data_IF_661836476760
#
_entry.id   IF_661836476760
#
_cell.length_a   1.000
_cell.length_b   1.000
_cell.length_c   1.000
_cell.angle_alpha   90.00
_cell.angle_beta   90.00
_cell.angle_gamma   90.00
#
_symmetry.space_group_name_H-M   'P 1'
#
loop_
_entity.id
_entity.type
_entity.pdbx_description
1 polymer ?
#
# COMPACT_ATOMS: atom_id res chain seq x y z
N UNK A 1 -16.49 14.56 1.75
CA UNK A 1 -15.71 14.45 3.67
C UNK A 1 -14.48 15.12 3.86
N UNK A 2 -13.51 14.39 3.02
CA UNK A 2 -11.45 14.60 3.20
C UNK A 2 -11.45 16.05 3.16
N UNK A 3 -12.20 16.78 2.34
CA UNK A 3 -11.58 18.33 2.46
C UNK A 3 -11.96 18.56 3.24
N UNK A 4 -13.68 18.60 3.96
CA UNK A 4 -13.72 19.59 5.13
C UNK A 4 -12.98 19.07 6.65
N UNK A 5 -12.67 17.97 6.50
CA UNK A 5 -11.80 17.03 7.63
C UNK A 5 -10.10 17.92 7.54
N UNK A 6 -9.61 17.48 6.08
CA UNK A 6 -7.76 18.44 5.86
C UNK A 6 -8.42 20.01 6.64
N UNK A 7 -9.64 20.95 6.03
CA UNK A 7 -9.75 22.26 6.47
C UNK A 7 -9.68 22.17 8.23
N UNK A 8 -10.41 21.81 8.55
CA UNK A 8 -10.37 21.81 10.44
C UNK A 8 -9.25 21.12 10.87
N UNK A 9 -8.21 20.32 10.27
CA UNK A 9 -6.95 20.05 10.76
C UNK A 9 -6.19 21.25 10.42
N UNK A 10 -5.56 21.67 9.37
CA UNK A 10 -5.25 22.88 8.83
C UNK A 10 -5.50 24.40 9.98
N UNK A 11 -6.79 24.49 10.16
CA UNK A 11 -6.87 25.28 10.89
C UNK A 11 -7.23 25.25 12.43
N UNK A 12 -6.78 24.13 13.11
CA UNK A 12 -6.20 23.59 14.43
C UNK A 12 -4.91 23.64 14.37
N UNK A 13 -4.80 22.57 13.65
CA UNK A 13 -2.96 23.08 13.56
C UNK A 13 -2.10 24.54 13.32
N UNK A 14 -2.98 24.88 12.41
CA UNK A 14 -2.25 26.79 12.69
C UNK A 14 -2.73 27.58 14.10
N UNK A 15 -3.64 27.43 14.20
CA UNK A 15 -4.18 28.00 15.52
C UNK A 15 -3.55 27.40 16.27
N UNK A 16 -2.94 26.51 16.74
CA UNK A 16 -1.97 26.21 17.76
C UNK A 16 -0.16 26.39 17.55
N UNK A 17 0.05 27.08 16.58
CA UNK A 17 1.16 27.17 16.06
C UNK A 17 1.67 26.74 15.57
N UNK A 18 1.32 25.56 14.58
CA UNK A 18 1.96 24.22 14.26
C UNK A 18 2.03 24.65 12.64
N UNK A 19 3.24 24.91 11.90
CA UNK A 19 3.35 25.25 10.20
C UNK A 19 2.90 23.67 9.88
N UNK A 20 2.03 23.82 8.61
CA UNK A 20 1.34 22.69 8.02
C UNK A 20 1.63 22.89 6.88
N UNK A 21 2.31 21.22 5.52
CA UNK A 21 1.75 21.32 4.53
C UNK A 21 1.32 20.58 3.82
N UNK A 22 0.34 20.82 2.86
CA UNK A 22 -0.91 20.49 2.68
C UNK A 22 -0.54 19.39 1.08
N UNK A 23 -0.46 18.64 1.36
CA UNK A 23 0.11 17.59 -0.28
C UNK A 23 -1.48 17.27 -0.98
N UNK A 24 -2.32 17.33 -0.22
CA UNK A 24 -3.71 17.20 -0.91
C UNK A 24 -3.83 15.77 -1.38
N UNK A 25 -4.80 16.01 -2.79
CA UNK A 25 -4.71 14.34 -2.94
C UNK A 25 -3.49 13.17 -3.43
N UNK A 26 -3.04 12.47 -2.48
CA UNK A 26 -1.81 11.11 -2.68
C UNK A 26 -1.92 9.99 -1.82
N UNK A 27 -1.18 9.15 -2.29
CA UNK A 27 -1.54 7.90 -1.87
C UNK A 27 -0.79 7.73 -0.72
N UNK A 28 -1.09 7.09 0.15
CA UNK A 28 -1.09 6.77 2.00
C UNK A 28 0.64 6.82 1.85
N UNK A 29 2.00 5.73 1.04
CA UNK A 29 2.28 5.91 1.40
C UNK A 29 3.31 7.13 0.88
N UNK A 30 3.36 7.58 0.40
CA UNK A 30 3.76 9.46 0.30
C UNK A 30 3.98 9.73 1.10
N UNK A 31 3.32 9.87 2.06
CA UNK A 31 3.14 10.57 3.63
C UNK A 31 4.21 10.21 4.55
N UNK A 32 4.29 8.88 4.96
CA UNK A 32 5.18 8.64 5.73
C UNK A 32 6.57 8.89 4.84
N UNK A 33 7.31 9.00 3.62
CA UNK A 33 8.29 9.08 2.93
C UNK A 33 8.69 10.74 3.20
N UNK A 34 7.33 11.64 2.73
CA UNK A 34 7.51 12.64 2.38
C UNK A 34 7.95 13.37 4.36
N UNK A 35 7.45 13.23 5.32
CA UNK A 35 7.57 13.32 6.52
C UNK A 35 9.16 13.02 7.18
N UNK A 36 10.03 12.12 6.41
CA UNK A 36 11.33 11.86 6.96
C UNK A 36 12.15 13.01 5.98
N UNK A 37 11.91 13.18 4.72
CA UNK A 37 12.22 13.85 3.45
C UNK A 37 12.43 15.82 3.66
N UNK A 38 10.90 16.11 4.56
CA UNK A 38 11.13 17.42 5.06
C UNK A 38 12.00 17.73 6.56
N UNK A 39 11.51 16.44 7.27
CA UNK A 39 12.12 16.63 8.97
C UNK A 39 10.86 17.20 9.36
N UNK A 40 9.56 16.64 8.79
CA UNK A 40 8.30 16.83 9.53
C UNK A 40 8.11 16.54 10.88
N UNK A 41 7.46 17.15 11.54
CA UNK A 41 7.34 16.78 13.43
C UNK A 41 6.09 15.38 13.29
N UNK A 42 5.66 15.14 12.22
CA UNK A 42 4.71 13.91 11.92
C UNK A 42 4.02 14.19 10.47
N UNK A 43 2.69 13.56 10.48
CA UNK A 43 1.53 13.55 9.39
C UNK A 43 0.22 12.99 9.46
N UNK A 44 -0.50 13.51 9.24
CA UNK A 44 -1.70 13.20 9.07
C UNK A 44 -2.33 12.63 7.42
N UNK A 45 -3.24 11.26 7.77
CA UNK A 45 -3.87 10.91 6.20
C UNK A 45 -5.37 10.92 6.59
N UNK A 46 -6.30 11.50 5.60
CA UNK A 46 -7.23 11.02 5.95
C UNK A 46 -8.10 10.66 4.89
N UNK A 47 -8.38 8.89 5.05
CA UNK A 47 -8.74 8.33 4.42
C UNK A 47 -9.37 7.16 5.01
N UNK A 48 -10.46 6.21 5.31
CA UNK A 48 -11.15 4.89 5.40
C UNK A 48 -10.63 3.88 4.40
N UNK A 49 -9.39 3.88 3.98
CA UNK A 49 -8.77 2.67 2.93
C UNK A 49 -9.82 2.06 2.24
N UNK A 50 -10.05 1.11 2.07
CA UNK A 50 -10.81 0.26 1.64
C UNK A 50 -12.55 0.14 2.03
N UNK A 51 -13.12 1.29 2.86
CA UNK A 51 -14.60 1.18 3.83
C UNK A 51 -15.19 1.83 2.43
N UNK A 52 -16.67 2.34 2.68
CA UNK A 52 -17.54 2.90 1.46
C UNK A 52 -17.00 3.88 2.02
N UNK A 53 -17.51 4.69 1.07
CA UNK A 53 -17.56 6.29 0.54
C UNK A 53 -18.10 7.06 2.03
N UNK A 54 -19.20 6.46 2.63
CA UNK A 54 -20.18 7.02 3.93
C UNK A 54 -18.39 7.13 5.04
N UNK A 55 -18.23 6.11 4.60
CA UNK A 55 -16.58 6.09 5.91
C UNK A 55 -15.55 7.03 6.06
N UNK A 56 -14.73 7.52 7.18
CA UNK A 56 -13.63 8.22 7.15
C UNK A 56 -12.82 7.63 7.95
N UNK A 57 -11.69 7.71 8.22
CA UNK A 57 -10.64 7.04 8.99
C UNK A 57 -9.58 8.10 8.99
N UNK A 58 -8.32 8.41 9.82
CA UNK A 58 -7.56 9.45 10.17
C UNK A 58 -6.48 8.63 10.42
N UNK A 59 -5.33 8.64 9.54
CA UNK A 59 -3.75 7.52 10.07
C UNK A 59 -2.93 8.94 10.38
N UNK A 60 -2.33 8.29 11.66
CA UNK A 60 -1.38 9.20 12.01
C UNK A 60 -0.07 8.50 11.99
N UNK A 61 1.22 9.75 11.14
CA UNK A 61 2.18 9.29 11.10
C UNK A 61 3.05 10.25 12.44
N UNK A 62 4.59 9.20 13.16
CA UNK A 62 5.42 9.97 13.77
C UNK A 62 6.40 10.77 13.12
N UNK A 63 7.59 11.45 13.44
CA UNK A 63 8.56 11.71 12.55
C UNK A 63 9.61 11.32 11.83
N UNK A 64 9.42 10.01 12.39
CA UNK A 64 10.20 8.85 11.65
C UNK A 64 9.37 8.04 10.01
N UNK A 65 7.92 8.68 10.50
CA UNK A 65 7.39 7.93 9.16
C UNK A 65 7.01 6.57 9.94
N UNK A 66 6.59 6.47 10.85
CA UNK A 66 6.32 5.19 10.98
C UNK A 66 4.79 5.43 11.78
N UNK A 67 3.29 4.68 11.88
CA UNK A 67 2.39 4.65 12.45
C UNK A 67 2.28 5.08 14.47
N UNK A 68 1.52 5.59 14.85
CA UNK A 68 2.10 5.67 16.14
C UNK A 68 2.19 4.54 16.96
N UNK A 69 3.18 4.36 17.91
CA UNK A 69 2.97 3.39 19.21
C UNK A 69 1.20 3.46 19.78
N UNK A 70 0.87 1.85 20.40
CA UNK A 70 0.09 2.07 21.49
C UNK A 70 0.32 2.99 22.12
N UNK A 71 0.88 3.68 22.82
CA UNK A 71 1.16 4.44 23.99
C UNK A 71 1.05 5.87 22.81
N UNK A 72 1.06 6.45 22.15
CA UNK A 72 1.06 7.73 21.64
C UNK A 72 -0.51 7.34 20.68
N UNK A 73 -0.66 6.32 20.44
CA UNK A 73 -1.86 6.78 19.79
C UNK A 73 -2.78 6.76 21.31
N UNK A 74 -3.04 6.25 22.54
CA UNK A 74 -3.56 6.64 23.49
C UNK A 74 -3.74 7.72 24.17
N UNK A 75 -2.64 8.36 23.97
CA UNK A 75 -2.67 9.72 24.45
C UNK A 75 -3.61 10.87 23.69
N UNK A 76 -3.27 10.44 22.35
CA UNK A 76 -4.50 10.90 21.12
C UNK A 76 -5.70 11.04 21.43
N UNK A 77 -6.12 9.67 22.00
CA UNK A 77 -7.33 9.08 22.39
C UNK A 77 -7.90 9.96 23.67
N UNK A 78 -6.67 10.04 24.34
CA UNK A 78 -7.20 10.53 25.76
C UNK A 78 -7.18 12.60 25.20
N UNK A 79 -6.78 13.19 24.99
CA UNK A 79 -6.51 14.25 23.98
C UNK A 79 -8.33 14.21 23.48
N UNK A 80 -8.45 13.72 22.29
CA UNK A 80 -9.87 13.59 22.11
C UNK A 80 -10.98 13.44 23.26
N UNK A 81 -11.03 13.23 24.08
CA UNK A 81 -11.90 13.02 25.58
C UNK A 81 -11.38 14.38 26.16
N UNK A 82 -10.73 15.32 25.71
CA UNK A 82 -10.89 16.44 26.40
C UNK A 82 -10.08 16.42 27.33
N UNK A 83 -9.10 15.56 27.74
CA UNK A 83 -8.22 15.50 29.27
C UNK A 83 -6.90 16.12 29.25
N UNK A 84 -6.70 16.79 27.53
CA UNK A 84 -5.40 17.38 27.46
C UNK A 84 -5.63 19.43 27.99
N UNK A 85 -4.74 19.83 28.82
CA UNK A 85 -4.85 21.05 28.51
C UNK A 85 -4.05 21.60 27.18
N UNK A 86 -4.54 22.72 27.07
CA UNK A 86 -3.94 23.31 25.92
C UNK A 86 -3.92 24.86 26.40
N UNK A 87 -2.05 24.85 26.70
CA UNK A 87 -1.57 26.26 26.96
C UNK A 87 -1.57 27.60 26.36
N UNK A 88 -2.27 26.95 25.09
CA UNK A 88 -2.30 28.37 23.79
C UNK A 88 -0.99 27.83 22.89
N UNK A 89 -1.06 28.77 21.98
CA UNK A 89 0.23 29.02 21.39
C UNK A 89 0.63 30.30 21.46
N UNK A 90 2.14 30.72 21.20
CA UNK A 90 2.97 31.73 21.71
C UNK A 90 3.06 32.55 20.04
N UNK A 91 2.60 31.84 19.20
CA UNK A 91 2.35 32.60 17.58
C UNK A 91 0.89 31.55 16.72
N UNK A 92 0.45 31.98 15.62
CA UNK A 92 -0.25 31.41 14.57
C UNK A 92 0.99 30.58 13.99
N UNK A 93 1.12 29.24 13.39
CA UNK A 93 1.41 28.55 12.73
C UNK A 93 1.22 28.90 10.61
N UNK A 94 1.39 28.64 10.13
CA UNK A 94 1.46 28.86 8.73
C UNK A 94 1.05 27.27 7.75
N UNK A 95 -0.05 27.78 6.99
CA UNK A 95 -0.33 26.60 5.66
C UNK A 95 0.13 26.80 4.60
N UNK A 96 1.01 25.98 3.98
CA UNK A 96 1.34 25.82 2.58
C UNK A 96 1.22 24.94 2.01
N UNK A 97 0.81 25.08 0.68
CA UNK A 97 0.39 23.92 -0.13
C UNK A 97 2.01 23.74 -1.08
N UNK A 98 2.06 22.08 -1.08
CA UNK A 98 3.67 21.10 -1.64
C UNK A 98 3.16 20.38 -1.87
N UNK A 99 2.58 20.17 -2.54
CA UNK A 99 1.96 19.18 -3.83
C UNK A 99 3.46 18.78 -4.89
N UNK A 100 4.48 19.99 -4.77
CA UNK A 100 5.34 19.97 -5.39
C UNK A 100 6.12 18.57 -5.04
N UNK A 101 5.95 18.11 -3.79
CA UNK A 101 6.89 17.76 -3.07
C UNK A 101 6.54 15.70 -3.23
N UNK A 102 5.09 15.34 -4.25
CA UNK A 102 4.88 14.42 -4.41
C UNK A 102 5.56 13.84 -5.63
N UNK A 103 5.94 14.66 -6.52
CA UNK A 103 7.19 14.17 -7.12
C UNK A 103 8.49 13.63 -6.70
N UNK A 104 8.64 13.61 -5.34
CA UNK A 104 10.18 12.96 -5.31
C UNK A 104 8.98 11.09 -5.13
N UNK A 105 8.04 11.18 -4.62
CA UNK A 105 7.66 10.25 -3.83
C UNK A 105 7.20 8.99 -5.22
N UNK A 106 7.38 10.20 -6.46
CA UNK A 106 6.94 9.59 -7.80
C UNK A 106 8.56 8.89 -8.32
N UNK A 107 9.58 9.95 -7.96
CA UNK A 107 11.19 9.73 -8.36
C UNK A 107 11.87 8.35 -7.61
N UNK A 108 11.46 8.34 -6.34
CA UNK A 108 11.64 6.96 -5.36
C UNK A 108 10.50 5.92 -5.81
N UNK A 109 9.56 5.66 -6.64
CA UNK A 109 8.26 4.77 -7.14
C UNK A 109 9.43 4.38 -8.52
N UNK A 110 10.03 5.38 -9.36
CA UNK A 110 10.85 4.80 -10.63
C UNK A 110 12.44 4.66 -10.22
N UNK A 111 12.62 5.21 -9.28
CA UNK A 111 14.22 4.71 -9.06
C UNK A 111 14.05 3.22 -7.90
N UNK A 112 13.04 2.67 -7.69
CA UNK A 112 12.54 1.54 -7.26
C UNK A 112 12.52 0.60 -8.06
N UNK A 113 12.48 0.64 -9.01
CA UNK A 113 12.64 -0.36 -10.28
C UNK A 113 14.17 -0.38 -10.96
N UNK A 114 15.15 0.87 -10.89
CA UNK A 114 16.83 0.88 -11.78
C UNK A 114 15.69 1.32 -12.72
N UNK A 115 16.66 0.79 -13.64
CA UNK A 115 16.48 0.27 -15.18
C UNK A 115 15.91 -0.60 -16.05
N UNK A 116 14.77 -1.33 -15.44
CA UNK A 116 13.78 -1.90 -15.86
C UNK A 116 12.75 -0.83 -16.60
N UNK A 117 12.21 -1.46 -17.56
CA UNK A 117 11.29 -0.34 -18.37
C UNK A 117 10.02 -1.95 -18.84
N UNK A 118 9.13 -1.15 -19.22
CA UNK A 118 7.70 -2.26 -19.52
C UNK A 118 7.60 -1.52 -21.14
N UNK A 119 8.31 -1.35 -22.05
CA UNK A 119 7.97 -0.69 -22.95
C UNK A 119 6.79 -1.78 -23.91
N UNK A 120 6.11 -0.68 -24.62
CA UNK A 120 4.58 -1.25 -25.18
C UNK A 120 3.93 -2.40 -24.68
N UNK A 121 4.34 -3.18 -23.33
CA UNK A 121 3.52 -3.92 -22.02
C UNK A 121 2.30 -3.63 -21.67
N UNK A 122 1.24 -4.31 -22.68
CA UNK A 122 -0.33 -3.76 -22.10
C UNK A 122 -0.81 -4.22 -20.70
N UNK A 123 -0.93 -3.20 -19.63
CA UNK A 123 -1.48 -3.22 -18.50
C UNK A 123 -2.48 -2.68 -18.53
N UNK A 124 -3.51 -3.29 -17.51
CA UNK A 124 -4.90 -2.43 -16.91
C UNK A 124 -4.66 -1.97 -15.73
N UNK A 125 -4.81 -0.80 -14.81
CA UNK A 125 -5.06 -0.25 -13.71
C UNK A 125 -6.35 0.07 -13.62
N UNK A 126 -6.37 -0.17 -12.31
CA UNK A 126 -7.97 -0.11 -11.82
C UNK A 126 -7.62 1.04 -10.40
N UNK A 127 -8.18 2.38 -10.37
CA UNK A 127 -8.00 2.81 -9.60
C UNK A 127 -8.41 3.67 -8.87
N UNK A 128 -9.57 2.43 -8.47
CA UNK A 128 -10.53 2.78 -7.20
C UNK A 128 -11.26 4.12 -7.04
N UNK A 129 -10.94 5.00 -7.68
CA UNK A 129 -11.82 6.57 -7.69
C UNK A 129 -10.96 6.68 -7.05
N UNK A 130 -9.53 6.28 -6.18
CA UNK A 130 -9.13 6.84 -4.95
C UNK A 130 -7.53 7.58 -5.34
N UNK A 131 -6.93 7.35 -4.33
CA UNK A 131 -5.71 7.78 -4.34
C UNK A 131 -4.58 7.74 -5.51
N UNK A 132 -4.74 6.27 -6.05
CA UNK A 132 -3.81 5.70 -7.14
C UNK A 132 -3.75 6.64 -8.06
N UNK A 133 -4.68 7.30 -8.85
CA UNK A 133 -4.77 8.52 -9.48
C UNK A 133 -4.22 9.97 -9.52
N UNK A 134 -3.96 9.53 -8.54
CA UNK A 134 -2.68 11.25 -8.27
C UNK A 134 -1.28 10.50 -8.60
N UNK A 135 -0.89 9.65 -9.18
CA UNK A 135 0.53 8.83 -9.61
C UNK A 135 0.42 7.13 -10.53
N UNK A 136 -0.26 6.67 -10.44
CA UNK A 136 -0.01 4.82 -10.61
C UNK A 136 -0.14 5.54 -12.48
N UNK A 137 -1.07 6.24 -12.47
CA UNK A 137 -0.77 5.65 -14.38
C UNK A 137 0.11 6.73 -15.08
N UNK A 138 0.90 7.64 -14.44
CA UNK A 138 1.92 8.46 -14.81
C UNK A 138 3.37 7.94 -14.56
N UNK A 139 3.54 6.85 -13.77
CA UNK A 139 4.48 6.30 -13.05
C UNK A 139 4.87 5.19 -14.64
N UNK A 140 3.59 4.28 -14.19
CA UNK A 140 3.66 3.27 -15.08
C UNK A 140 3.99 3.70 -16.89
N UNK A 141 2.97 4.92 -17.15
CA UNK A 141 3.86 5.69 -18.53
C UNK A 141 4.86 5.79 -18.85
N UNK A 142 5.67 6.17 -17.60
CA UNK A 142 7.00 6.69 -17.57
C UNK A 142 8.27 5.63 -18.26
N UNK A 143 7.47 4.19 -17.80
CA UNK A 143 8.26 3.40 -17.43
C UNK A 143 8.14 2.45 -19.41
N UNK A 144 7.31 3.16 -19.62
CA UNK A 144 6.78 2.87 -21.30
C UNK A 144 5.63 1.87 -21.38
N UNK A 145 4.62 1.57 -20.58
CA UNK A 145 3.77 0.59 -20.29
C UNK A 145 2.44 1.16 -21.03
N UNK A 146 1.72 0.26 -22.05
CA UNK A 146 0.55 0.86 -22.39
C UNK A 146 -0.50 0.57 -22.13
N UNK A 147 -1.11 1.81 -21.22
CA UNK A 147 -2.61 1.46 -20.47
C UNK A 147 -3.38 1.58 -20.76
N UNK A 148 -4.36 0.50 -20.19
CA UNK A 148 -5.73 0.92 -19.74
C UNK A 148 -6.18 1.22 -18.80
N UNK A 149 -6.85 2.32 -18.55
CA UNK A 149 -6.97 2.85 -16.97
C UNK A 149 -8.88 2.73 -16.85
N UNK A 150 -9.19 1.96 -15.91
CA UNK A 150 -10.42 2.10 -15.45
C UNK A 150 -10.49 3.17 -14.07
N UNK A 151 -12.08 3.66 -14.10
CA UNK A 151 -11.82 4.58 -12.21
C UNK A 151 -10.38 5.04 -12.37
N UNK A 152 -10.29 6.04 -13.23
CA UNK A 152 -8.81 6.94 -13.38
C UNK A 152 -9.23 7.88 -12.53
N UNK A 153 -10.11 8.62 -12.27
CA UNK A 153 -10.69 10.33 -11.86
C UNK A 153 -11.19 9.97 -10.85
N UNK A 154 -10.16 10.83 -9.77
CA UNK A 154 -10.63 11.00 -7.86
C UNK A 154 -12.06 11.51 -8.14
N UNK A 155 -12.69 10.49 -7.03
CA UNK A 155 -14.33 10.55 -7.04
C UNK A 155 -14.47 10.06 -5.67
N UNK A 156 -14.59 11.18 -4.96
CA UNK A 156 -15.16 10.09 -3.22
C UNK A 156 -16.92 9.72 -3.12
N UNK A 157 -17.33 9.94 -3.91
CA UNK A 157 -18.32 9.32 -3.81
C UNK A 157 -18.81 8.15 -4.40
N UNK A 158 -17.43 7.57 -5.31
CA UNK A 158 -17.69 6.41 -6.34
C UNK A 158 -16.51 5.49 -5.39
N UNK A 159 -15.34 5.72 -4.76
CA UNK A 159 -14.18 5.52 -4.03
C UNK A 159 -14.69 3.80 -3.75
N UNK A 160 -13.88 2.62 -3.88
CA UNK A 160 -14.38 1.61 -3.30
C UNK A 160 -15.71 1.07 -3.86
N UNK A 161 -16.48 1.82 -4.65
CA UNK A 161 -17.66 0.90 -4.93
C UNK A 161 -17.57 0.45 -6.58
N UNK A 162 -17.81 -0.84 -6.43
CA UNK A 162 -17.36 -1.91 -7.45
C UNK A 162 -16.36 -1.46 -8.09
N UNK A 163 -15.29 -1.54 -7.48
CA UNK A 163 -14.30 -1.14 -8.28
C UNK A 163 -12.83 -1.45 -7.44
N UNK A 164 -11.60 -1.16 -7.31
CA UNK A 164 -10.18 -1.96 -7.06
C UNK A 164 -10.06 -3.15 -5.95
N UNK A 165 -9.14 -2.84 -5.36
CA UNK A 165 -8.54 -4.48 -4.43
C UNK A 165 -9.68 -5.10 -4.05
N UNK A 166 -11.25 -4.42 -3.26
CA UNK A 166 -12.19 -5.45 -3.05
C UNK A 166 -13.26 -5.77 -3.94
N UNK A 167 -13.16 -5.70 -4.91
CA UNK A 167 -13.97 -5.62 -6.24
C UNK A 167 -13.22 -5.91 -7.42
N UNK A 168 -13.03 -7.30 -7.91
CA UNK A 168 -11.65 -7.61 -8.96
C UNK A 168 -12.72 -7.90 -10.21
N UNK A 169 -13.73 -7.98 -10.26
CA UNK A 169 -14.61 -8.49 -11.34
C UNK A 169 -13.99 -6.79 -12.64
N UNK A 170 -14.52 -5.89 -12.42
CA UNK A 170 -14.33 -5.12 -13.33
C UNK A 170 -12.39 -5.23 -14.37
N UNK A 171 -11.67 -5.71 -13.58
CA UNK A 171 -10.23 -5.46 -13.51
C UNK A 171 -9.97 -6.90 -14.62
N UNK A 172 -10.72 -7.22 -13.80
CA UNK A 172 -10.35 -9.10 -14.56
C UNK A 172 -11.16 -9.10 -16.04
N UNK A 173 -12.29 -8.85 -15.71
CA UNK A 173 -13.02 -8.64 -17.38
C UNK A 173 -12.33 -7.82 -18.71
N UNK A 174 -11.83 -6.76 -17.60
CA UNK A 174 -10.95 -5.43 -18.72
C UNK A 174 -10.01 -5.80 -19.02
N UNK A 175 -9.07 -6.82 -18.13
CA UNK A 175 -7.66 -7.60 -18.39
C UNK A 175 -8.02 -8.80 -19.21
N UNK A 176 -8.60 -9.37 -20.00
CA UNK A 176 -9.41 -10.44 -20.68
C UNK A 176 -9.98 -9.77 -22.35
N UNK A 177 -10.67 -8.97 -21.94
CA UNK A 177 -11.29 -8.09 -22.87
C UNK A 177 -10.34 -7.52 -24.12
N UNK A 178 -9.41 -6.77 -22.98
CA UNK A 178 -8.21 -6.09 -24.27
C UNK A 178 -6.97 -6.48 -24.19
N UNK A 179 -7.18 -8.22 -23.93
CA UNK A 179 -5.53 -8.76 -24.05
C UNK A 179 -4.47 -8.49 -23.38
N UNK A 180 -4.51 -7.74 -22.20
CA UNK A 180 -3.78 -7.46 -21.75
C UNK A 180 -2.91 -8.40 -20.94
N UNK A 181 -1.85 -8.13 -20.49
CA UNK A 181 -0.81 -9.27 -20.03
C UNK A 181 -0.52 -9.62 -18.32
N UNK A 182 -1.34 -8.44 -17.89
CA UNK A 182 -1.92 -8.73 -16.54
C UNK A 182 -2.34 -7.07 -15.91
N UNK A 183 -3.04 -7.04 -14.78
CA UNK A 183 -3.72 -6.37 -14.22
C UNK A 183 -3.76 -5.62 -12.79
N UNK A 184 -3.75 -4.56 -12.50
CA UNK A 184 -3.47 -4.31 -11.19
C UNK A 184 -4.71 -3.52 -10.31
N UNK A 185 -5.26 -3.61 -9.72
CA UNK A 185 -6.01 -2.80 -8.70
C UNK A 185 -5.43 -2.20 -7.37
N UNK A 186 -5.88 -1.47 -7.10
CA UNK A 186 -5.85 -0.74 -5.55
C UNK A 186 -6.76 -0.14 -4.87
N UNK A 187 -6.51 -0.33 -3.62
CA UNK A 187 -8.03 0.38 -3.28
C UNK A 187 -8.12 1.90 -2.71
N UNK A 188 -8.79 2.06 -1.67
CA UNK A 188 -9.05 4.03 -2.09
C UNK A 188 -7.70 4.74 -1.63
N UNK A 189 -6.81 4.25 -0.48
CA UNK A 189 -5.82 5.07 -0.62
C UNK A 189 -4.52 4.51 -0.92
N UNK A 190 -4.51 3.35 -1.70
CA UNK A 190 -3.37 2.95 -2.43
C UNK A 190 -2.33 2.50 -1.82
N UNK A 191 -3.00 1.93 -0.69
CA UNK A 191 -1.98 1.24 0.68
C UNK A 191 -1.54 -0.64 0.48
N UNK A 192 -2.71 -0.69 0.23
CA UNK A 192 -3.04 -2.18 -1.22
C UNK A 192 -3.19 -2.43 -2.78
N UNK A 193 -2.69 -3.37 -3.45
CA UNK A 193 -2.56 -3.53 -3.90
C UNK A 193 -2.81 -5.32 -4.57
N UNK A 194 -4.20 -5.65 -5.20
CA UNK A 194 -4.01 -7.02 -5.70
C UNK A 194 -3.85 -6.90 -7.31
N UNK A 195 -3.46 -8.26 -7.86
CA UNK A 195 -3.00 -8.07 -9.20
C UNK A 195 -3.98 -9.24 -9.88
N UNK A 196 -4.25 -9.37 -11.16
CA UNK A 196 -4.61 -9.90 -12.13
C UNK A 196 -3.89 -10.76 -13.46
N UNK A 197 -3.76 -12.04 -14.04
CA UNK A 197 -3.18 -12.39 -14.98
C UNK A 197 -3.86 -12.58 -16.31
N UNK A 198 -3.40 -12.72 -16.85
CA UNK A 198 -3.91 -12.60 -18.69
C UNK A 198 -5.35 -13.37 -18.66
N UNK A 199 -5.18 -14.55 -18.21
CA UNK A 199 -6.32 -15.18 -17.52
C UNK A 199 -7.51 -15.01 -17.00
N UNK A 200 -7.08 -13.70 -16.18
CA UNK A 200 -8.31 -13.20 -15.42
C UNK A 200 -8.23 -14.10 -14.11
N UNK A 201 -6.89 -14.70 -13.45
CA UNK A 201 -7.32 -15.24 -12.35
C UNK A 201 -6.34 -13.99 -11.28
N UNK A 202 -6.72 -13.89 -9.82
CA UNK A 202 -6.21 -13.48 -9.17
C UNK A 202 -5.29 -13.90 -8.70
N UNK A 203 -4.09 -12.83 -8.24
CA UNK A 203 -2.76 -12.81 -7.58
C UNK A 203 -2.84 -11.90 -6.73
N UNK A 204 -3.17 -12.29 -5.44
CA UNK A 204 -3.59 -12.21 -4.12
C UNK A 204 -1.83 -11.77 -3.04
N UNK A 205 -1.96 -10.77 -2.34
CA UNK A 205 -0.56 -10.20 -1.56
C UNK A 205 0.39 -11.82 -0.89
N UNK A 206 -0.96 -13.19 -0.71
CA UNK A 206 0.25 -14.34 -0.60
C UNK A 206 1.14 -14.67 -1.88
N UNK A 207 0.55 -14.56 -3.12
CA UNK A 207 0.87 -14.88 -4.62
C UNK A 207 2.42 -13.96 -4.41
N UNK A 208 2.13 -12.56 -4.24
CA UNK A 208 2.93 -11.19 -4.69
C UNK A 208 3.93 -11.59 -3.44
N UNK A 209 4.05 -11.92 -2.31
CA UNK A 209 5.41 -12.20 -0.98
C UNK A 209 5.70 -13.40 -1.66
N UNK A 210 5.08 -14.45 -2.14
CA UNK A 210 6.06 -15.32 -2.67
C UNK A 210 6.55 -15.64 -4.12
N UNK A 211 6.18 -14.75 -4.98
CA UNK A 211 6.90 -14.15 -6.17
C UNK A 211 8.16 -13.51 -5.78
N UNK A 212 7.80 -12.32 -5.75
CA UNK A 212 8.83 -11.27 -5.25
C UNK A 212 10.00 -11.76 -4.21
N UNK A 213 9.39 -12.46 -2.76
CA UNK A 213 10.15 -13.00 -1.98
C UNK A 213 11.41 -13.91 -2.96
N UNK A 214 10.71 -15.05 -3.89
CA UNK A 214 11.72 -15.65 -4.68
C UNK A 214 12.68 -14.80 -5.16
N UNK A 215 12.22 -14.34 -5.72
CA UNK A 215 13.71 -13.12 -6.51
C UNK A 215 14.65 -12.78 -5.75
N UNK A 216 14.06 -12.23 -4.54
CA UNK A 216 15.30 -11.96 -3.71
C UNK A 216 15.88 -12.68 -3.12
N UNK A 217 15.47 -13.80 -2.56
CA UNK A 217 16.14 -15.16 -2.52
C UNK A 217 16.97 -15.58 -3.19
N UNK A 218 16.65 -15.51 -4.91
CA UNK A 218 17.70 -16.21 -5.55
C UNK A 218 18.82 -15.01 -5.79
N UNK A 219 18.39 -13.74 -5.53
CA UNK A 219 19.72 -12.16 -5.08
C UNK A 219 20.23 -13.12 -4.20
N UNK A 220 19.82 -13.31 -3.12
CA UNK A 220 20.53 -13.28 -1.70
C UNK A 220 20.01 -12.02 -0.76
N UNK A 221 19.22 -11.24 -1.81
CA UNK A 221 18.55 -10.16 -1.13
C UNK A 221 17.51 -10.18 0.16
N UNK A 222 17.21 -11.59 0.33
CA UNK A 222 16.82 -11.59 1.57
C UNK A 222 16.96 -12.29 2.65
N UNK A 223 17.32 -11.67 3.91
CA UNK A 223 17.84 -11.79 5.15
C UNK A 223 17.39 -13.02 5.59
N UNK A 224 18.00 -14.34 5.79
CA UNK A 224 17.57 -15.47 6.54
C UNK A 224 16.47 -15.81 5.83
N UNK A 225 16.80 -15.87 4.90
CA UNK A 225 15.11 -16.65 3.63
C UNK A 225 14.19 -16.14 4.39
N UNK A 226 13.50 -15.17 5.37
CA UNK A 226 12.50 -14.78 5.98
C UNK A 226 11.69 -13.85 5.22
N UNK A 227 10.30 -14.37 5.58
CA UNK A 227 9.18 -13.46 4.84
C UNK A 227 7.89 -13.14 6.25
N UNK A 228 7.44 -12.08 6.68
CA UNK A 228 6.55 -12.22 7.56
C UNK A 228 5.38 -12.12 7.02
N UNK A 229 4.51 -12.46 7.54
CA UNK A 229 2.86 -12.44 7.05
C UNK A 229 1.88 -12.81 8.20
N UNK A 230 0.32 -12.32 8.14
CA UNK A 230 -0.34 -12.52 9.05
C UNK A 230 -0.69 -14.19 9.12
N UNK A 231 -1.49 -14.36 10.25
CA UNK A 231 -1.96 -15.71 10.29
C UNK A 231 -3.26 -15.89 9.75
N UNK A 232 -3.47 -15.31 8.90
CA UNK A 232 -4.70 -14.86 7.34
C UNK A 232 -3.53 -15.51 6.21
N UNK A 233 -2.63 -16.15 6.19
CA UNK A 233 -1.84 -16.28 4.55
C UNK A 233 -2.06 -17.73 4.42
N UNK A 234 -2.26 -18.23 3.77
CA UNK A 234 -2.23 -19.29 3.49
C UNK A 234 -1.87 -20.65 3.77
N UNK A 235 -1.87 -21.74 3.85
CA UNK A 235 -0.96 -22.61 4.39
C UNK A 235 -0.08 -23.17 3.06
N UNK A 236 -1.28 -22.88 2.13
CA UNK A 236 -0.12 -23.36 0.61
C UNK A 236 1.02 -22.91 0.31
N UNK A 237 0.92 -21.45 0.74
CA UNK A 237 2.07 -20.52 0.79
C UNK A 237 3.00 -20.70 1.70
N UNK A 238 2.98 -20.95 3.00
CA UNK A 238 3.99 -21.53 3.67
C UNK A 238 4.15 -22.78 3.37
N UNK A 239 4.16 -23.84 3.06
CA UNK A 239 4.16 -25.14 2.78
C UNK A 239 5.23 -24.72 1.71
N UNK A 240 4.75 -24.24 0.11
CA UNK A 240 6.01 -23.65 -0.81
C UNK A 240 7.22 -23.19 -0.40
N UNK A 241 6.56 -21.81 0.49
CA UNK A 241 7.97 -21.08 1.48
C UNK A 241 9.10 -21.85 1.83
N UNK A 242 8.31 -23.09 2.85
CA UNK A 242 9.31 -23.56 3.37
C UNK A 242 10.40 -25.01 2.72
N UNK A 243 9.53 -25.44 1.52
CA UNK A 243 10.01 -25.58 0.41
C UNK A 243 11.49 -25.51 -0.34
N UNK A 244 11.21 -24.11 -0.30
CA UNK A 244 12.26 -23.11 -1.32
C UNK A 244 13.10 -23.26 -0.08
N UNK A 245 13.25 -24.01 1.30
CA UNK A 245 14.79 -23.32 2.53
C UNK A 245 14.03 -22.19 3.03
N UNK A 246 12.81 -21.81 2.75
CA UNK A 246 12.66 -20.18 3.83
C UNK A 246 11.74 -20.36 4.99
N UNK A 247 11.71 -19.47 5.58
CA UNK A 247 10.95 -19.47 7.24
C UNK A 247 10.11 -18.20 6.71
N UNK A 248 8.87 -18.79 6.79
CA UNK A 248 7.55 -17.64 6.74
C UNK A 248 7.24 -17.45 8.44
N UNK A 249 7.24 -16.42 9.20
CA UNK A 249 7.23 -15.53 10.11
C UNK A 249 5.57 -15.06 10.24
N UNK A 250 4.84 -15.87 10.88
CA UNK A 250 3.19 -15.38 11.46
C UNK A 250 3.03 -14.40 12.32
N UNK A 251 2.04 -13.24 12.07
CA UNK A 251 1.56 -12.38 12.93
C UNK A 251 0.30 -12.72 13.09
N UNK A 252 0.00 -11.58 14.07
CA UNK A 252 -1.83 -11.63 14.05
C UNK A 252 -1.99 -10.91 13.27
N UNK A 253 -3.45 -10.24 12.79
CA UNK A 253 -4.12 -9.43 11.43
C UNK A 253 -3.51 -8.35 11.88
N UNK A 254 -3.20 -7.60 11.24
CA UNK A 254 -2.72 -5.55 11.09
C UNK A 254 -1.00 -5.77 10.73
N UNK A 255 -1.31 -4.66 10.00
CA UNK A 255 0.15 -4.16 9.30
C UNK A 255 0.99 -3.90 10.49
N UNK A 256 0.83 -3.19 11.00
CA UNK A 256 1.41 -2.72 12.92
C UNK A 256 2.05 -4.19 12.80
N UNK A 257 1.68 -5.84 13.14
CA UNK A 257 2.27 -6.42 14.06
C UNK A 257 3.15 -6.73 12.49
N UNK A 258 2.88 -7.26 11.36
CA UNK A 258 4.19 -7.15 10.43
C UNK A 258 5.10 -6.72 10.25
N UNK A 259 5.19 -4.72 10.67
CA UNK A 259 5.84 -4.04 10.44
C UNK A 259 6.63 -4.43 11.27
N UNK A 260 6.33 -4.36 12.82
CA UNK A 260 7.14 -4.63 14.24
C UNK A 260 7.53 -6.01 13.92
N UNK A 261 7.25 -6.83 13.49
CA UNK A 261 8.06 -8.00 13.10
C UNK A 261 9.32 -8.44 12.37
N UNK A 262 9.07 -6.97 11.44
CA UNK A 262 10.00 -7.05 10.20
C UNK A 262 11.32 -6.23 11.01
N UNK A 263 10.84 -5.35 11.44
CA UNK A 263 11.95 -4.53 12.53
C UNK A 263 12.22 -5.49 13.20
N UNK A 264 12.02 -6.08 13.83
CA UNK A 264 12.47 -6.92 15.04
C UNK A 264 13.81 -7.82 14.71
N UNK A 265 13.21 -8.50 13.26
CA UNK A 265 13.73 -9.71 13.16
C UNK A 265 14.80 -9.28 11.59
N UNK A 266 14.69 -7.97 10.57
CA UNK A 266 15.31 -7.40 9.94
C UNK A 266 15.18 -8.11 8.79
N UNK A 267 13.20 -8.46 8.88
CA UNK A 267 13.04 -8.94 7.71
C UNK A 267 12.82 -7.89 6.48
N UNK A 268 13.07 -8.12 5.02
CA UNK A 268 13.41 -7.32 3.86
C UNK A 268 12.02 -7.45 2.92
N UNK A 269 10.82 -8.51 3.41
CA UNK A 269 9.66 -8.27 2.96
C UNK A 269 8.87 -8.85 3.96
N UNK A 270 7.46 -8.16 4.03
CA UNK A 270 5.88 -8.70 4.48
C UNK A 270 5.10 -8.10 3.95
N UNK A 271 3.90 -8.73 4.61
CA UNK A 271 2.80 -8.21 4.44
C UNK A 271 1.42 -9.02 4.36
N UNK A 272 0.59 -8.84 4.09
CA UNK A 272 -1.21 -9.26 3.90
C UNK A 272 -1.60 -10.01 2.85
N UNK A 273 -2.21 -11.02 2.88
CA UNK A 273 -3.02 -11.95 1.81
C UNK A 273 -4.02 -11.02 1.15
N UNK A 274 -4.62 -10.03 1.76
CA UNK A 274 -5.18 -8.31 1.03
C UNK A 274 -4.81 -7.46 0.46
N UNK A 275 -3.26 -8.29 0.14
CA UNK A 275 -2.28 -6.99 -0.87
C UNK A 275 -1.39 -6.35 0.13
N UNK A 276 -1.66 -5.62 1.11
CA UNK A 276 -0.59 -4.86 1.92
C UNK A 276 0.45 -5.25 2.16
N UNK A 277 1.55 -4.93 1.37
CA UNK A 277 3.21 -5.39 1.16
C UNK A 277 3.79 -4.23 1.67
N UNK A 278 4.65 -4.71 2.41
CA UNK A 278 5.75 -3.83 2.80
C UNK A 278 6.92 -4.41 2.71
N UNK A 279 8.11 -3.33 2.11
CA UNK A 279 9.43 -3.78 1.82
C UNK A 279 10.12 -2.90 1.89
N UNK A 280 10.94 -3.39 3.29
CA UNK A 280 11.96 -2.79 4.30
C UNK A 280 12.97 -1.71 3.30
N UNK A 281 13.71 -1.72 2.28
CA UNK A 281 13.76 -1.44 1.82
C UNK A 281 13.43 0.42 0.74
N UNK A 282 12.51 0.29 0.89
CA UNK A 282 11.40 1.16 0.44
C UNK A 282 10.36 2.38 1.25
N UNK A 283 10.53 1.51 2.59
CA UNK A 283 10.24 1.96 3.99
C UNK A 283 9.15 1.13 4.40
N UNK A 284 9.08 0.73 5.64
CA UNK A 284 8.08 0.20 5.81
C UNK A 284 6.83 0.90 6.64
N UNK A 285 5.70 1.27 5.10
CA UNK A 285 4.36 1.11 5.20
C UNK A 285 4.00 0.57 3.69
N UNK A 286 2.63 0.29 4.01
CA UNK A 286 2.56 -0.51 2.53
C UNK A 286 2.05 0.45 1.44
N UNK A 287 2.48 -0.14 0.30
CA UNK A 287 2.67 0.58 -1.16
C UNK A 287 2.12 -0.13 -1.77
N UNK A 288 1.16 -0.02 -2.60
CA UNK A 288 0.31 -0.68 -3.58
C UNK A 288 0.75 -0.43 -5.01
N UNK A 289 1.57 1.09 -5.63
CA UNK A 289 2.16 1.45 -6.56
C UNK A 289 3.03 0.60 -6.81
N UNK A 290 3.97 0.65 -5.74
CA UNK A 290 5.43 0.26 -5.80
C UNK A 290 5.47 -1.03 -6.14
N UNK A 291 4.41 -2.07 -5.22
CA UNK A 291 4.20 -3.53 -5.20
C UNK A 291 3.90 -4.22 -6.58
N UNK A 292 3.02 -2.94 -7.57
CA UNK A 292 2.37 -3.14 -8.74
C UNK A 292 3.55 -3.18 -9.68
N UNK A 293 4.49 -2.07 -9.79
CA UNK A 293 5.75 -1.68 -10.10
C UNK A 293 6.39 -2.88 -10.27
N UNK A 294 6.85 -3.38 -9.05
CA UNK A 294 7.80 -4.22 -8.96
C UNK A 294 7.46 -5.43 -9.37
N UNK A 295 5.92 -5.72 -9.25
CA UNK A 295 5.58 -7.22 -10.02
C UNK A 295 5.70 -7.00 -11.56
N UNK A 296 4.97 -6.29 -11.75
CA UNK A 296 5.14 -5.89 -13.29
C UNK A 296 6.64 -5.99 -14.07
N UNK A 297 7.42 -4.94 -13.78
CA UNK A 297 8.77 -4.78 -14.45
C UNK A 297 9.96 -6.40 -13.76
N UNK A 298 9.53 -6.81 -12.30
CA UNK A 298 10.33 -8.48 -12.38
C UNK A 298 9.46 -9.67 -13.51
N UNK A 299 8.34 -9.57 -13.59
CA UNK A 299 7.97 -10.32 -14.95
C UNK A 299 8.42 -9.91 -15.86
N UNK A 300 8.09 -8.54 -16.42
CA UNK A 300 8.85 -8.36 -18.11
C UNK A 300 10.48 -8.32 -18.44
N UNK A 301 11.26 -8.02 -16.79
CA UNK A 301 12.54 -8.65 -17.38
C UNK A 301 12.84 -9.76 -17.10
N UNK A 302 12.11 -10.52 -16.57
CA UNK A 302 12.89 -12.07 -16.76
C UNK A 302 11.80 -12.55 -17.14
N UNK A 303 11.24 -11.83 -18.50
CA UNK A 303 10.60 -12.45 -19.78
C UNK A 303 9.53 -14.18 -19.36
N UNK A 304 8.66 -13.88 -18.24
CA UNK A 304 7.86 -14.65 -17.42
C UNK A 304 6.66 -13.84 -17.29
N UNK A 305 5.67 -14.78 -18.02
CA UNK A 305 4.10 -14.41 -18.07
C UNK A 305 3.91 -14.28 -16.27
N UNK A 306 3.28 -13.50 -16.03
CA UNK A 306 2.41 -13.43 -14.54
C UNK A 306 1.57 -15.07 -14.48
N UNK A 307 0.64 -15.34 -15.52
CA UNK A 307 0.01 -16.39 -15.65
C UNK A 307 1.16 -17.44 -15.32
N UNK A 308 2.31 -17.36 -15.79
CA UNK A 308 3.17 -18.89 -15.66
C UNK A 308 3.57 -18.76 -14.78
N UNK A 309 4.11 -18.01 -13.60
CA UNK A 309 5.01 -17.27 -12.62
C UNK A 309 4.00 -18.01 -11.30
N UNK A 310 2.39 -17.63 -11.71
CA UNK A 310 1.45 -17.98 -10.67
C UNK A 310 1.17 -19.50 -10.68
N UNK A 311 1.32 -20.34 -11.53
CA UNK A 311 0.99 -21.71 -12.24
C UNK A 311 2.29 -22.42 -11.86
N UNK A 312 3.43 -21.69 -11.51
CA UNK A 312 5.13 -22.31 -10.55
C UNK A 312 5.06 -22.14 -9.11
N UNK A 313 3.88 -20.98 -9.13
CA UNK A 313 4.06 -21.03 -6.99
C UNK A 313 3.94 -21.95 -6.47
N UNK A 314 2.54 -21.54 -5.81
CA UNK A 314 2.25 -22.46 -4.79
C UNK A 314 0.20 -22.65 -5.23
N UNK A 315 -0.27 -23.95 -4.49
CA UNK A 315 -1.63 -24.01 -4.86
C UNK A 315 -2.40 -23.99 -3.43
N UNK A 316 -2.96 -22.75 -3.42
CA UNK A 316 -3.76 -22.85 -2.24
C UNK A 316 -4.64 -23.59 -1.40
N UNK A 317 -4.33 -23.84 -0.28
CA UNK A 317 -5.93 -24.73 0.00
C UNK A 317 -6.87 -24.07 1.02
N UNK A 318 -7.88 -24.91 0.53
CA UNK A 318 -8.89 -24.54 0.97
C UNK A 318 -9.02 -23.52 2.22
N UNK A 319 -9.89 -22.48 2.55
CA UNK A 319 -9.62 -21.26 3.71
C UNK A 319 -10.87 -21.25 3.63
N UNK A 320 -11.49 -21.26 4.87
CA UNK A 320 -12.74 -21.09 5.46
C UNK A 320 -12.33 -20.18 6.47
N UNK A 321 -12.84 -18.97 6.61
CA UNK A 321 -12.61 -18.22 7.63
C UNK A 321 -13.81 -18.10 8.64
N UNK A 322 -14.40 -18.20 9.85
CA UNK A 322 -15.26 -18.18 10.97
C UNK A 322 -15.11 -16.90 11.46
N UNK A 323 -16.22 -16.42 12.00
CA UNK A 323 -16.14 -15.06 12.62
C UNK A 323 -16.91 -16.58 13.81
N UNK A 324 -16.54 -15.65 15.08
CA UNK A 324 -16.92 -16.47 16.31
C UNK A 324 -17.47 -15.39 17.19
N UNK A 325 -18.48 -14.81 17.57
CA UNK A 325 -18.64 -13.73 18.54
C UNK A 325 -18.68 -14.44 20.34
N UNK A 326 -18.12 -15.57 20.34
CA UNK A 326 -17.92 -16.20 22.26
C UNK A 326 -17.05 -14.85 22.47
N UNK A 327 -17.24 -14.39 23.45
CA UNK A 327 -16.39 -13.75 24.35
C UNK A 327 -16.24 -14.95 25.60
N UNK A 328 -15.01 -15.16 25.77
CA UNK A 328 -13.98 -15.72 26.51
C UNK A 328 -13.84 -14.74 27.68
#
# INVERSE_FOLDING_TARGET
SGSILGAAFTAVLTSSGHDFCELCLCATPAVPLLIREVGAAGGLMVSASHNPPADNGIKVFGADGTKLSTERQARVETGLRGEVEDDGPSRCGRSVQRQDLLRSYQDKLLSSVGDRRLNGVPIVLDLCWGSATACAAEVFQTLGADLTVLHGQPDGERINVACGSTQLDPLRQAVVAQGAVMGFAFDGDADRMLAVDARGRVVDGDHVLYLWGSVLQDQKALPGDRLVATVMSNLGFERAWERRGGVLERTPVGDQHVHAAMVANGAALGGEQSGHILAASHGLCGDGVLTALQLATLCHGQDIALSDWLDRSFKAYPQKLVLSLIHI
#
